data_IF_957964087442
#
_entry.id   IF_957964087442
#
_cell.length_a   1.000
_cell.length_b   1.000
_cell.length_c   1.000
_cell.angle_alpha   90.00
_cell.angle_beta   90.00
_cell.angle_gamma   90.00
#
_symmetry.space_group_name_H-M   'P 1'
#
loop_
_entity.id
_entity.type
_entity.pdbx_description
1 polymer ?
#
# COMPACT_ATOMS: atom_id res chain seq x y z
N UNK A 1 -10.42 2.76 2.70
CA UNK A 1 -11.21 1.91 2.93
C UNK A 1 -10.46 0.78 3.14
N UNK A 2 -11.04 -0.66 3.26
CA UNK A 2 -10.67 -1.69 4.14
C UNK A 2 -10.28 -2.83 3.94
N UNK A 3 -9.15 -3.48 3.46
CA UNK A 3 -9.79 -5.09 2.96
C UNK A 3 -9.45 -6.09 4.02
N UNK A 4 -9.57 -7.24 4.01
CA UNK A 4 -9.15 -8.20 5.31
C UNK A 4 -9.00 -10.13 4.50
N UNK A 5 -8.29 -10.28 4.16
CA UNK A 5 -7.68 -11.54 3.91
C UNK A 5 -7.38 -12.33 4.65
N UNK A 6 -8.25 -13.39 4.86
CA UNK A 6 -8.28 -14.48 6.14
C UNK A 6 -8.86 -13.33 7.72
N UNK A 7 -8.12 -13.34 8.51
CA UNK A 7 -8.39 -13.27 9.45
C UNK A 7 -7.11 -11.39 9.88
N UNK A 8 -6.44 -11.59 8.42
CA UNK A 8 -5.96 -9.69 8.89
C UNK A 8 -6.65 -9.23 8.05
N UNK A 9 -6.60 -7.71 8.67
CA UNK A 9 -7.35 -6.49 8.13
C UNK A 9 -6.59 -5.73 8.08
N UNK A 10 -6.48 -4.99 7.07
CA UNK A 10 -5.66 -3.85 6.09
C UNK A 10 -5.95 -2.72 5.56
N UNK A 11 -5.70 -1.58 5.56
CA UNK A 11 -6.26 -0.48 4.64
C UNK A 11 -5.80 -0.52 3.31
N UNK A 12 -6.38 -0.48 2.08
CA UNK A 12 -6.26 -0.20 0.71
C UNK A 12 -5.67 1.29 0.64
N UNK A 13 -4.80 1.26 0.09
CA UNK A 13 -4.43 2.24 -0.91
C UNK A 13 -4.86 3.33 -1.96
N UNK A 14 -4.07 2.70 -3.08
CA UNK A 14 -4.75 3.29 -4.40
C UNK A 14 -5.93 2.63 -4.53
N UNK A 15 -6.20 3.18 -6.28
CA UNK A 15 -7.33 2.41 -7.45
C UNK A 15 -6.24 1.99 -8.12
N UNK A 16 -6.11 0.80 -9.35
CA UNK A 16 -5.56 0.74 -9.86
C UNK A 16 -6.40 0.06 -11.21
N UNK A 17 -5.92 0.40 -12.65
CA UNK A 17 -6.83 -0.74 -13.62
C UNK A 17 -5.56 -1.37 -14.61
N UNK A 18 -6.13 -2.23 -15.40
CA UNK A 18 -5.81 -2.68 -16.99
C UNK A 18 -6.82 -3.28 -17.86
N UNK A 19 -7.03 -2.58 -18.66
CA UNK A 19 -8.33 -2.94 -19.72
C UNK A 19 -9.59 -2.19 -19.10
N UNK A 20 -10.37 -3.25 -18.77
CA UNK A 20 -12.21 -3.29 -17.91
C UNK A 20 -11.56 -3.42 -16.93
N UNK A 21 -10.58 -4.15 -15.96
CA UNK A 21 -10.16 -4.76 -14.65
C UNK A 21 -10.26 -3.61 -13.74
N UNK A 22 -10.22 -3.85 -12.64
CA UNK A 22 -10.27 -2.25 -11.74
C UNK A 22 -9.87 -3.19 -10.16
N UNK A 23 -8.70 -2.25 -9.45
CA UNK A 23 -8.05 -3.13 -8.75
C UNK A 23 -7.98 -2.00 -7.35
N UNK A 24 -7.62 -2.25 -6.28
CA UNK A 24 -7.16 -2.17 -5.53
C UNK A 24 -5.97 -2.63 -4.77
N UNK A 25 -4.80 -1.84 -4.07
CA UNK A 25 -3.81 -1.97 -3.79
C UNK A 25 -3.93 -2.23 -2.12
N UNK A 26 -3.01 -3.11 -1.82
CA UNK A 26 -3.15 -3.33 -0.38
C UNK A 26 -1.61 -3.89 0.07
N UNK A 27 -0.98 -3.68 0.93
CA UNK A 27 0.27 -4.25 1.74
C UNK A 27 -0.08 -5.93 1.40
N UNK A 28 1.24 -6.45 1.14
CA UNK A 28 1.56 -7.93 0.81
C UNK A 28 1.42 -8.76 1.94
N UNK A 29 1.65 -8.16 2.96
CA UNK A 29 2.03 -9.06 4.02
C UNK A 29 0.44 -9.37 4.77
N UNK A 30 -0.70 -8.48 4.48
CA UNK A 30 -2.16 -8.73 4.92
C UNK A 30 -2.74 -9.94 3.80
N UNK A 31 -1.95 -10.64 3.36
CA UNK A 31 -1.82 -12.27 3.07
C UNK A 31 -1.46 -13.07 3.35
N UNK A 32 0.06 -12.63 4.08
CA UNK A 32 0.91 -13.75 5.14
C UNK A 32 -0.02 -14.73 5.65
N UNK A 33 0.50 -15.94 5.73
CA UNK A 33 0.40 -17.18 6.57
C UNK A 33 1.42 -17.28 7.31
N UNK A 34 2.76 -16.28 7.59
CA UNK A 34 3.37 -16.81 8.38
C UNK A 34 3.29 -16.30 9.65
N UNK A 35 4.68 -16.36 10.98
CA UNK A 35 4.32 -16.18 12.05
C UNK A 35 4.30 -14.62 12.29
N UNK A 36 4.42 -13.81 13.22
CA UNK A 36 4.73 -12.15 13.65
C UNK A 36 6.34 -12.54 13.62
N UNK A 37 6.58 -11.52 13.28
CA UNK A 37 8.35 -11.04 12.85
C UNK A 37 8.61 -11.61 11.32
N UNK A 38 7.74 -12.41 10.50
CA UNK A 38 8.49 -13.41 10.11
C UNK A 38 7.75 -11.86 8.38
N UNK A 39 8.61 -11.20 8.18
CA UNK A 39 8.52 -9.98 6.97
C UNK A 39 9.08 -10.09 5.89
N UNK A 40 9.74 -10.80 5.87
CA UNK A 40 10.95 -10.95 4.33
C UNK A 40 9.87 -12.04 3.53
N UNK A 41 9.65 -10.85 2.16
CA UNK A 41 8.78 -11.21 1.48
C UNK A 41 9.45 -12.70 0.46
N UNK A 42 10.73 -13.06 0.47
CA UNK A 42 11.45 -13.75 -0.25
C UNK A 42 11.54 -15.16 0.22
N UNK A 43 10.89 -15.56 1.72
CA UNK A 43 10.81 -16.33 2.46
C UNK A 43 9.40 -16.43 2.77
N UNK A 44 8.85 -15.47 3.61
CA UNK A 44 7.91 -15.90 4.38
C UNK A 44 6.32 -16.55 3.58
N UNK A 45 5.89 -17.55 3.70
CA UNK A 45 4.73 -18.29 3.02
C UNK A 45 3.23 -17.01 3.15
N UNK A 46 3.10 -16.95 1.87
CA UNK A 46 1.60 -16.14 1.43
C UNK A 46 0.84 -16.92 1.21
N UNK A 47 -0.95 -16.84 1.26
CA UNK A 47 -1.95 -16.74 0.36
C UNK A 47 -2.10 -16.92 -0.82
N UNK A 48 -2.34 -17.89 -1.51
CA UNK A 48 -1.99 -17.86 -3.10
C UNK A 48 -3.00 -16.73 -4.34
N UNK A 49 -2.59 -16.24 -4.92
CA UNK A 49 -3.48 -15.16 -5.94
C UNK A 49 -4.83 -16.57 -6.58
N UNK A 50 -5.77 -15.52 -6.72
CA UNK A 50 -7.30 -16.41 -6.10
C UNK A 50 -8.14 -16.30 -4.99
N UNK A 51 -7.04 -15.95 -3.96
CA UNK A 51 -7.78 -15.94 -2.38
C UNK A 51 -8.86 -14.89 -2.66
N UNK A 52 -10.14 -14.94 -1.96
CA UNK A 52 -10.97 -14.14 -1.15
C UNK A 52 -10.72 -13.25 -0.74
N UNK A 53 -10.67 -11.67 -0.68
CA UNK A 53 -10.32 -10.59 -0.18
C UNK A 53 -12.14 -10.10 -0.24
N UNK A 54 -12.05 -9.85 1.58
CA UNK A 54 -13.51 -8.80 1.62
C UNK A 54 -12.83 -7.49 1.29
N UNK A 55 -13.75 -6.31 0.89
CA UNK A 55 -13.50 -5.11 0.70
C UNK A 55 -14.42 -4.54 1.09
N UNK A 56 -14.38 -3.41 1.92
CA UNK A 56 -15.30 -2.86 3.19
C UNK A 56 -16.28 -1.91 1.96
N UNK A 57 -17.42 -2.08 2.28
CA UNK A 57 -18.35 -1.40 1.06
C UNK A 57 -18.62 -1.95 -0.28
N UNK A 58 -18.04 -2.90 -0.34
CA UNK A 58 -18.32 -4.00 -1.65
C UNK A 58 -19.14 -5.09 -1.20
N UNK A 59 -20.80 -5.09 -2.72
CA UNK A 59 -20.98 -6.07 -2.14
C UNK A 59 -20.47 -7.51 -2.54
N UNK A 60 -19.70 -8.09 -3.15
CA UNK A 60 -19.16 -9.10 -3.70
C UNK A 60 -17.73 -8.96 -2.87
N UNK A 61 -17.13 -10.16 -2.62
CA UNK A 61 -15.35 -10.11 -1.93
C UNK A 61 -14.62 -10.02 -3.70
N UNK A 62 -13.25 -9.07 -3.44
CA UNK A 62 -12.61 -9.21 -4.45
C UNK A 62 -12.04 -9.87 -4.37
N UNK A 63 -11.04 -10.41 -5.28
CA UNK A 63 -9.65 -11.49 -5.65
C UNK A 63 -8.66 -10.96 -5.16
N UNK A 64 -7.46 -11.69 -4.77
CA UNK A 64 -5.87 -11.18 -4.49
C UNK A 64 -5.40 -11.58 -6.36
N UNK A 65 -5.20 -10.53 -6.88
CA UNK A 65 -5.24 -10.86 -8.19
C UNK A 65 -3.32 -10.91 -8.22
N UNK A 66 -2.67 -10.32 -7.41
CA UNK A 66 -1.33 -9.94 -7.65
C UNK A 66 -0.53 -9.62 -6.24
N UNK A 67 0.70 -10.78 -5.82
CA UNK A 67 1.42 -10.13 -4.25
C UNK A 67 2.65 -10.20 -4.41
N UNK A 68 3.55 -9.42 -4.29
CA UNK A 68 4.88 -9.50 -4.47
C UNK A 68 5.77 -10.31 -4.03
N UNK A 69 5.29 -11.00 -2.67
CA UNK A 69 5.91 -11.78 -2.51
C UNK A 69 5.98 -13.26 -3.06
N UNK A 70 4.62 -13.50 -3.38
CA UNK A 70 4.78 -14.71 -4.26
C UNK A 70 5.24 -14.46 -5.46
N UNK A 71 5.23 -13.22 -6.44
CA UNK A 71 6.09 -13.04 -7.04
C UNK A 71 7.75 -13.43 -6.97
N UNK A 72 8.33 -12.67 -5.88
CA UNK A 72 9.60 -12.76 -5.47
C UNK A 72 10.05 -14.38 -5.23
N UNK A 73 9.19 -14.88 -4.52
CA UNK A 73 9.61 -16.17 -4.07
C UNK A 73 9.54 -17.20 -5.91
N UNK A 74 8.43 -16.82 -6.74
CA UNK A 74 8.24 -17.29 -7.68
C UNK A 74 9.93 -17.17 -8.75
N UNK A 75 10.17 -16.21 -8.64
CA UNK A 75 11.57 -15.39 -9.36
C UNK A 75 12.43 -15.97 -9.10
N UNK A 76 12.55 -16.69 -7.57
CA UNK A 76 13.89 -17.09 -7.32
C UNK A 76 14.35 -15.96 -6.47
N UNK A 77 14.06 -14.50 -6.75
CA UNK A 77 14.75 -13.00 -5.47
C UNK A 77 15.69 -13.56 -4.38
N UNK A 78 16.66 -12.77 -4.98
CA UNK A 78 17.98 -12.59 -3.69
C UNK A 78 18.33 -11.40 -3.45
N UNK A 79 17.89 -10.21 -4.12
CA UNK A 79 17.85 -8.40 -3.58
C UNK A 79 17.61 -8.57 -2.11
N UNK A 80 18.05 -8.14 -1.56
CA UNK A 80 17.96 -8.17 -0.15
C UNK A 80 17.05 -6.44 0.27
N UNK A 81 17.22 -6.22 -0.58
CA UNK A 81 15.83 -4.84 -0.17
C UNK A 81 14.74 -4.47 -0.72
N UNK A 82 14.24 -5.28 -2.16
CA UNK A 82 13.76 -6.50 -2.43
C UNK A 82 12.91 -7.09 -1.74
N UNK A 83 13.73 -8.58 -1.20
CA UNK A 83 13.02 -8.97 0.13
C UNK A 83 12.55 -8.71 1.18
N UNK A 84 12.91 -7.60 1.64
CA UNK A 84 12.36 -6.66 2.68
C UNK A 84 11.81 -5.69 2.73
N UNK A 85 11.60 -5.02 1.74
CA UNK A 85 10.55 -4.13 1.11
C UNK A 85 9.70 -3.80 0.29
N UNK A 86 9.37 -4.56 -0.84
CA UNK A 86 8.12 -4.69 -1.93
C UNK A 86 7.25 -5.71 -1.09
N UNK A 87 6.17 -5.01 -1.02
CA UNK A 87 5.29 -5.38 0.15
C UNK A 87 3.74 -4.67 -0.44
N UNK A 88 3.68 -4.91 -1.62
CA UNK A 88 2.64 -4.46 -2.62
C UNK A 88 2.10 -5.85 -3.42
N UNK A 89 0.51 -5.89 -2.85
CA UNK A 89 -0.55 -6.49 -3.50
C UNK A 89 -1.78 -5.82 -4.36
N UNK A 90 -2.42 -6.81 -5.22
CA UNK A 90 -3.76 -6.12 -5.79
C UNK A 90 -4.74 -7.37 -5.23
N UNK A 91 -6.00 -6.27 -5.36
CA UNK A 91 -6.85 -7.02 -5.05
C UNK A 91 -7.92 -6.60 -6.11
N UNK A 92 -8.31 -7.35 -7.13
CA UNK A 92 -9.16 -7.28 -8.60
C UNK A 92 -10.36 -7.44 -7.73
N UNK A 93 -11.50 -6.57 -8.19
CA UNK A 93 -12.70 -5.94 -7.41
C UNK A 93 -13.87 -6.53 -8.13
N UNK A 94 -14.65 -7.02 -7.77
CA UNK A 94 -15.79 -7.72 -8.37
C UNK A 94 -16.61 -6.63 -9.64
N UNK A 95 -17.34 -6.64 -10.86
CA UNK A 95 -17.52 -5.53 -11.39
C UNK A 95 -18.62 -4.85 -11.28
N UNK A 96 -19.49 -5.26 -10.35
CA UNK A 96 -20.71 -5.12 -9.61
C UNK A 96 -20.22 -3.64 -8.58
N UNK A 97 -19.26 -4.02 -8.36
CA UNK A 97 -18.68 -2.83 -7.61
C UNK A 97 -17.34 -1.76 -7.41
N UNK A 98 -17.31 -1.79 -9.43
CA UNK A 98 -16.13 -0.95 -9.71
C UNK A 98 -16.93 0.67 -9.45
N UNK A 99 -18.40 0.52 -9.63
CA UNK A 99 -18.89 2.08 -9.58
C UNK A 99 -18.46 2.65 -8.50
N UNK A 100 -18.48 1.54 -7.32
CA UNK A 100 -18.33 2.11 -5.36
C UNK A 100 -17.36 3.06 -5.62
N UNK A 101 -16.27 2.63 -6.37
CA UNK A 101 -14.77 3.66 -6.09
C UNK A 101 -14.61 4.97 -6.41
N UNK A 102 -13.72 5.21 -5.47
CA UNK A 102 -13.52 6.96 -5.84
C UNK A 102 -12.10 6.68 -5.58
N UNK A 103 -10.91 6.78 -6.65
CA UNK A 103 -9.30 6.53 -6.67
C UNK A 103 -8.85 7.91 -5.93
N UNK A 104 -9.45 8.64 -5.22
CA UNK A 104 -9.37 9.70 -4.23
C UNK A 104 -9.31 9.41 -2.92
N UNK A 105 -8.04 9.46 -1.89
CA UNK A 105 -8.32 9.31 -0.37
C UNK A 105 -9.22 10.64 -0.20
N UNK A 106 -9.48 9.68 1.03
CA UNK A 106 -10.34 10.57 1.63
C UNK A 106 -9.79 11.84 2.91
N UNK A 107 -10.50 12.76 2.63
CA UNK A 107 -9.62 14.24 3.61
C UNK A 107 -8.72 15.12 2.26
N UNK A 108 -7.99 14.01 1.94
CA UNK A 108 -6.70 14.85 0.91
C UNK A 108 -7.29 14.51 -0.66
N UNK A 109 -7.69 13.97 -1.11
CA UNK A 109 -7.78 13.60 -2.71
C UNK A 109 -7.24 13.09 -3.49
N UNK A 110 -6.59 13.40 -4.51
CA UNK A 110 -4.97 12.55 -5.09
C UNK A 110 -5.78 11.55 -5.47
N UNK A 111 -4.47 10.18 -5.79
CA UNK A 111 -3.34 10.84 -6.35
C UNK A 111 -3.36 12.16 -7.58
N UNK A 112 -2.35 12.65 -7.78
CA UNK A 112 -2.30 13.38 -8.98
C UNK A 112 -1.40 12.52 -9.90
N UNK A 113 -0.52 11.98 -9.64
CA UNK A 113 0.58 10.56 -10.20
C UNK A 113 1.17 9.91 -9.48
N UNK A 114 2.03 9.48 -10.03
CA UNK A 114 3.32 8.67 -9.65
C UNK A 114 4.25 9.42 -9.07
N UNK A 115 5.00 9.18 -7.70
CA UNK A 115 6.29 9.62 -7.76
C UNK A 115 7.21 8.54 -7.65
N UNK A 116 8.42 9.26 -8.78
CA UNK A 116 9.22 8.24 -9.24
C UNK A 116 10.71 8.49 -8.58
N UNK A 117 10.78 10.14 -8.11
CA UNK A 117 12.11 10.35 -7.60
C UNK A 117 12.47 10.19 -6.40
N UNK A 118 11.62 9.51 -5.34
CA UNK A 118 11.80 9.09 -4.19
C UNK A 118 11.26 10.41 -3.21
N UNK A 119 12.05 10.42 -1.96
CA UNK A 119 11.86 11.16 -1.01
C UNK A 119 12.95 11.41 -0.12
N UNK A 120 13.01 13.00 -0.17
CA UNK A 120 14.52 13.50 0.57
C UNK A 120 13.96 14.08 1.79
N UNK A 121 15.05 13.79 2.79
CA UNK A 121 14.46 14.07 4.37
C UNK A 121 14.30 15.36 4.32
N UNK A 122 12.97 15.43 5.08
CA UNK A 122 12.20 16.22 5.55
C UNK A 122 10.88 16.90 4.37
N UNK A 123 10.90 16.08 3.56
CA UNK A 123 9.70 16.16 2.87
C UNK A 123 8.51 15.73 3.40
N UNK A 124 7.28 16.79 2.88
CA UNK A 124 5.93 16.80 3.69
C UNK A 124 5.64 15.48 2.80
N UNK A 125 4.66 14.65 3.68
CA UNK A 125 3.82 13.18 3.02
C UNK A 125 2.43 13.67 3.71
N UNK A 126 1.53 12.79 3.51
CA UNK A 126 0.43 12.37 4.10
C UNK A 126 -0.22 11.06 3.67
N UNK A 127 -0.80 10.58 4.97
CA UNK A 127 -1.79 9.32 4.17
C UNK A 127 -2.77 8.90 5.18
N UNK A 128 -3.58 8.31 5.11
CA UNK A 128 -5.24 7.72 5.45
C UNK A 128 -4.65 6.29 5.57
N UNK A 129 -4.43 6.00 7.07
CA UNK A 129 -5.13 4.63 7.35
C UNK A 129 -6.31 4.45 8.27
N UNK A 130 -7.02 3.31 8.06
CA UNK A 130 -8.36 2.70 8.19
C UNK A 130 -8.29 1.74 9.04
N UNK A 131 -7.19 1.56 10.12
CA UNK A 131 -7.13 -0.08 11.19
C UNK A 131 -8.37 0.34 12.24
N UNK A 132 -8.79 -0.95 12.46
CA UNK A 132 -9.99 -0.94 13.09
C UNK A 132 -9.78 -0.85 14.64
N UNK A 133 -8.39 -0.57 15.22
CA UNK A 133 -8.01 -0.36 16.48
C UNK A 133 -8.31 1.37 16.66
N UNK A 134 -8.89 2.10 15.65
CA UNK A 134 -9.21 3.67 16.22
C UNK A 134 -10.14 3.52 16.18
N UNK A 135 -10.89 3.82 17.51
CA UNK A 135 -11.92 4.05 18.15
C UNK A 135 -12.05 5.15 18.21
N UNK A 136 -11.43 6.07 17.43
CA UNK A 136 -11.79 7.88 17.66
C UNK A 136 -12.47 8.42 16.07
N UNK A 137 -12.72 9.56 16.07
CA UNK A 137 -12.74 10.01 14.60
C UNK A 137 -12.55 10.01 13.47
N UNK A 138 -12.98 9.87 12.44
CA UNK A 138 -12.86 9.97 11.38
C UNK A 138 -11.68 10.52 11.24
N UNK A 139 -11.32 11.63 11.46
CA UNK A 139 -10.28 12.87 11.40
C UNK A 139 -8.88 12.25 11.84
N UNK A 140 -8.83 11.04 12.77
CA UNK A 140 -7.45 10.72 13.28
C UNK A 140 -6.81 9.91 12.34
N UNK A 141 -8.06 9.58 11.22
CA UNK A 141 -7.09 8.74 9.93
C UNK A 141 -6.48 8.76 9.00
N UNK A 142 -6.66 10.61 8.78
CA UNK A 142 -5.80 11.37 7.93
C UNK A 142 -4.69 11.59 8.99
N UNK A 143 -3.74 11.61 8.44
CA UNK A 143 -2.29 11.85 9.20
C UNK A 143 -1.31 12.80 8.27
N UNK A 144 -0.28 13.72 8.51
CA UNK A 144 0.34 14.10 8.16
C UNK A 144 1.94 13.89 8.89
N UNK A 145 2.62 13.80 7.67
CA UNK A 145 4.13 13.67 8.62
C UNK A 145 5.17 14.26 7.44
N UNK A 146 6.77 13.71 7.93
CA UNK A 146 7.63 14.18 7.23
C UNK A 146 8.27 13.01 7.16
N UNK A 147 9.07 12.41 5.68
CA UNK A 147 9.72 11.67 5.35
C UNK A 147 11.51 12.43 6.41
N UNK A 148 12.21 10.97 6.31
CA UNK A 148 13.00 10.69 7.49
C UNK A 148 14.02 10.07 5.98
N UNK A 149 14.04 10.22 4.75
CA UNK A 149 14.87 10.04 3.28
C UNK A 149 14.09 8.36 3.48
N UNK A 150 14.90 8.05 2.21
CA UNK A 150 15.11 6.46 1.82
C UNK A 150 16.00 5.48 1.99
N UNK A 151 15.70 4.80 2.64
CA UNK A 151 16.51 3.16 3.25
C UNK A 151 16.22 2.18 2.06
N UNK A 152 16.73 1.05 2.28
CA UNK A 152 17.04 -0.03 1.28
C UNK A 152 17.35 0.01 -0.09
N UNK A 153 18.17 1.17 -0.59
CA UNK A 153 18.58 1.12 -2.06
C UNK A 153 17.58 1.74 -2.70
N UNK A 154 16.34 2.40 -2.01
CA UNK A 154 15.09 3.38 -2.55
C UNK A 154 14.02 2.61 -2.84
N UNK A 155 14.06 1.39 -1.68
CA UNK A 155 12.85 0.47 -1.69
C UNK A 155 12.35 1.01 -1.09
N UNK A 156 12.65 1.60 0.01
CA UNK A 156 11.91 1.86 1.52
C UNK A 156 11.65 3.17 1.82
N UNK A 157 10.75 3.97 2.21
CA UNK A 157 10.34 5.27 2.62
C UNK A 157 10.37 5.81 3.78
N UNK A 158 11.08 5.94 4.67
CA UNK A 158 10.95 6.09 6.37
C UNK A 158 10.35 7.51 6.66
N UNK A 159 8.60 7.30 7.20
CA UNK A 159 8.27 8.19 7.16
C UNK A 159 7.62 8.64 9.13
N UNK A 160 7.47 9.28 9.13
CA UNK A 160 7.37 10.15 10.47
C UNK A 160 5.70 10.86 10.65
N UNK A 161 4.80 10.39 11.07
CA UNK A 161 3.19 11.27 11.06
C UNK A 161 3.18 10.91 12.53
N UNK A 162 2.45 12.07 12.29
CA UNK A 162 1.26 13.08 13.53
C UNK A 162 1.49 12.18 14.72
N UNK A 163 0.98 11.16 14.15
CA UNK A 163 0.36 9.75 15.38
C UNK A 163 1.02 8.69 14.20
N UNK A 164 1.75 7.90 15.05
CA UNK A 164 2.47 6.81 14.20
C UNK A 164 1.57 5.69 13.35
N UNK A 165 1.15 4.65 12.42
CA UNK A 165 0.88 3.88 12.03
C UNK A 165 0.31 2.73 12.97
N UNK A 166 -0.16 2.03 13.09
CA UNK A 166 -0.66 1.14 13.82
C UNK A 166 -1.15 -0.47 13.38
N UNK A 167 -1.64 -1.44 14.20
CA UNK A 167 -1.65 -2.60 13.55
C UNK A 167 -3.04 -2.49 12.43
N UNK A 168 -3.37 -3.03 11.30
CA UNK A 168 -3.93 -2.36 10.08
C UNK A 168 -4.00 -1.10 9.55
N UNK A 169 -3.25 -0.14 9.62
CA UNK A 169 -3.00 0.70 8.94
C UNK A 169 -1.99 0.23 7.96
N UNK A 170 -1.06 -1.16 7.63
CA UNK A 170 -0.64 -1.84 6.56
C UNK A 170 -1.54 -1.52 5.51
N UNK A 171 -0.84 -1.33 4.38
CA UNK A 171 -1.31 -0.80 3.07
C UNK A 171 -1.43 0.39 2.82
N UNK A 172 -1.34 1.12 3.93
CA UNK A 172 -2.28 2.60 3.61
C UNK A 172 -1.85 3.25 2.59
N UNK A 173 -2.14 4.07 1.83
CA UNK A 173 -1.69 4.71 0.74
C UNK A 173 -1.02 5.73 1.52
N UNK A 174 0.55 6.82 0.54
CA UNK A 174 1.37 7.62 1.19
C UNK A 174 1.48 8.70 0.13
N UNK A 175 1.20 10.04 0.06
CA UNK A 175 1.59 11.24 -0.83
C UNK A 175 1.95 11.98 -0.26
N UNK A 176 2.94 12.63 -1.30
CA UNK A 176 3.95 13.86 -1.44
C UNK A 176 3.14 14.79 -1.32
N UNK A 177 3.93 16.14 -0.91
CA UNK A 177 3.17 17.49 -1.06
C UNK A 177 2.68 17.74 -2.38
N UNK A 178 2.94 17.24 -3.39
CA UNK A 178 2.79 17.46 -4.46
C UNK A 178 0.89 16.01 -4.96
N UNK A 179 0.36 16.00 -3.81
CA UNK A 179 -0.47 14.58 -4.26
C UNK A 179 0.35 13.49 -5.11
N UNK A 180 1.23 13.35 -5.51
CA UNK A 180 1.72 11.89 -6.06
C UNK A 180 1.80 11.23 -4.91
N UNK A 181 1.54 9.22 -5.57
CA UNK A 181 1.51 8.49 -5.24
C UNK A 181 3.25 7.98 -4.57
N UNK A 182 3.47 7.87 -3.33
CA UNK A 182 4.83 7.85 -3.00
C UNK A 182 4.97 6.13 -2.96
N UNK A 183 4.05 5.73 -1.76
CA UNK A 183 3.96 4.41 -1.29
C UNK A 183 3.00 3.82 -0.44
N UNK A 184 3.12 2.62 -0.08
CA UNK A 184 2.33 1.76 0.41
C UNK A 184 3.23 1.33 2.14
N UNK A 185 2.43 1.95 2.98
CA UNK A 185 2.77 1.74 4.64
C UNK A 185 2.70 -0.02 4.80
N UNK A 186 3.85 -0.36 4.94
CA UNK A 186 4.41 -1.57 5.65
C UNK A 186 4.21 -2.26 7.10
N UNK A 187 5.25 -0.96 7.82
CA UNK A 187 5.48 -1.47 8.77
C UNK A 187 5.64 -0.23 9.97
N UNK A 188 5.73 -0.67 10.87
CA UNK A 188 6.12 0.33 12.32
C UNK A 188 7.41 0.01 12.46
N UNK A 189 8.38 0.93 12.42
CA UNK A 189 9.97 0.27 12.49
C UNK A 189 10.21 1.17 14.14
N UNK A 190 10.91 -0.60 14.68
CA UNK A 190 11.15 -0.29 16.11
C UNK A 190 13.02 -0.15 16.65
N UNK A 191 13.59 0.54 15.57
CA UNK A 191 15.42 0.64 15.39
C UNK A 191 15.75 1.04 14.19
N UNK A 192 16.23 1.91 13.91
CA UNK A 192 16.98 3.10 14.82
C UNK A 192 15.90 3.92 14.80
N UNK A 193 14.66 4.41 14.10
CA UNK A 193 13.55 5.19 14.24
C UNK A 193 12.44 5.08 14.69
N UNK A 194 12.54 4.62 16.05
CA UNK A 194 11.07 4.24 16.87
C UNK A 194 10.08 5.41 16.24
N UNK A 195 8.71 5.09 16.30
CA UNK A 195 7.87 5.29 16.00
C UNK A 195 7.92 6.18 15.01
N UNK A 196 8.21 5.72 13.69
CA UNK A 196 8.31 5.63 12.69
C UNK A 196 7.71 4.92 11.41
N UNK A 197 7.19 4.66 10.36
CA UNK A 197 6.75 3.81 9.60
C UNK A 197 7.65 3.34 8.66
N UNK A 198 7.83 2.40 7.58
CA UNK A 198 8.45 2.27 6.57
C UNK A 198 7.08 2.16 5.56
N UNK A 199 7.42 2.17 4.09
CA UNK A 199 6.70 2.35 3.20
C UNK A 199 7.47 2.35 2.15
N UNK A 200 6.44 1.09 1.50
CA UNK A 200 7.70 0.63 0.24
C UNK A 200 7.12 1.26 -1.10
N UNK A 201 8.38 1.94 -1.70
CA UNK A 201 8.50 2.65 -2.93
C UNK A 201 7.46 1.93 -4.23
N UNK A 202 6.11 2.72 -4.35
CA UNK A 202 5.29 2.48 -5.40
C UNK A 202 5.58 2.11 -6.40
N UNK A 203 6.24 3.00 -6.78
CA UNK A 203 7.22 2.69 -8.45
C UNK A 203 8.21 2.07 -8.76
N UNK A 204 8.88 1.31 -7.99
CA UNK A 204 9.53 -0.09 -8.05
C UNK A 204 8.57 -0.97 -7.43
N UNK A 205 7.69 -1.18 -6.68
CA UNK A 205 7.37 -2.05 -6.86
C UNK A 205 5.97 -2.30 -7.81
N UNK A 206 5.34 -1.22 -8.98
CA UNK A 206 4.88 -1.17 -9.94
C UNK A 206 6.16 -2.14 -10.72
N UNK A 207 7.02 -1.30 -11.13
CA UNK A 207 8.24 -1.78 -12.22
C UNK A 207 8.06 -3.67 -11.31
N UNK A 208 8.21 -3.50 -10.56
CA UNK A 208 8.31 -4.99 -10.13
C UNK A 208 7.43 -5.66 -10.60
N UNK A 209 6.04 -5.76 -10.38
CA UNK A 209 5.05 -6.06 -10.86
C UNK A 209 5.10 -6.12 -12.18
N UNK A 210 4.97 -5.02 -12.94
CA UNK A 210 5.06 -5.42 -14.39
C UNK A 210 6.26 -6.23 -14.87
N UNK A 211 7.42 -6.60 -14.27
CA UNK A 211 8.64 -7.99 -14.83
C UNK A 211 8.29 -9.01 -14.31
N UNK A 212 7.52 -9.37 -13.50
CA UNK A 212 7.45 -10.30 -12.62
C UNK A 212 5.93 -10.76 -12.86
N UNK A 213 5.11 -10.79 -13.48
CA UNK A 213 3.67 -11.40 -13.02
C UNK A 213 2.69 -11.77 -14.83
N UNK A 214 1.75 -11.31 -15.16
CA UNK A 214 1.02 -10.83 -16.62
C UNK A 214 0.45 -9.84 -16.30
N UNK A 215 0.44 -8.74 -14.93
CA UNK A 215 -0.46 -7.80 -15.14
C UNK A 215 0.65 -6.35 -15.26
N UNK A 216 0.59 -6.87 -16.91
CA UNK A 216 1.93 -5.69 -17.40
C UNK A 216 1.66 -4.04 -17.67
N UNK A 217 0.15 -4.42 -18.03
CA UNK A 217 -0.57 -3.17 -18.33
C UNK A 217 -1.00 -2.19 -17.07
N UNK A 218 -0.44 -2.72 -15.77
CA UNK A 218 -1.34 -1.94 -14.80
C UNK A 218 -1.05 -0.64 -14.50
N UNK A 219 -2.11 0.05 -14.54
CA UNK A 219 -1.53 1.59 -13.87
C UNK A 219 -2.26 2.16 -12.34
N UNK A 220 -1.73 2.88 -12.48
CA UNK A 220 -2.38 3.91 -10.87
C UNK A 220 -3.72 4.59 -11.42
N UNK A 221 -4.28 4.89 -11.43
CA UNK A 221 -5.62 5.75 -10.97
C UNK A 221 -5.31 6.58 -10.71
N UNK A 222 -5.54 8.08 -11.12
CA UNK A 222 -5.58 9.56 -10.42
C UNK A 222 -6.81 10.17 -9.91
N UNK A 223 -6.62 10.88 -8.70
CA UNK A 223 -7.90 11.16 -8.08
C UNK A 223 -9.13 11.89 -9.14
N UNK A 224 -10.16 11.91 -8.57
CA UNK A 224 -11.29 12.76 -8.99
C UNK A 224 -11.72 14.17 -8.89
N UNK A 225 -11.02 13.81 -7.00
CA UNK A 225 -11.09 14.99 -5.99
C UNK A 225 -9.76 15.84 -6.20
N UNK A 226 -9.48 16.85 -6.69
CA UNK A 226 -7.98 17.94 -6.25
C UNK A 226 -7.60 17.24 -5.32
N UNK A 227 -6.36 17.55 -4.96
CA UNK A 227 -5.45 17.30 -4.00
C UNK A 227 -5.54 18.12 -3.36
N UNK A 228 -5.42 17.94 -2.17
CA UNK A 228 -5.71 19.41 -0.39
C UNK A 228 -4.88 19.02 0.69
N UNK A 229 -3.18 19.23 0.33
CA UNK A 229 -2.88 19.09 1.73
C UNK A 229 -2.63 20.31 2.40
N UNK A 230 -3.92 21.08 2.18
CA UNK A 230 -3.27 22.87 2.70
C UNK A 230 -5.32 23.02 3.69
N UNK A 231 -5.94 22.36 3.99
CA UNK A 231 -7.42 22.46 4.55
C UNK A 231 -6.68 21.57 6.00
#
# INVERSE_FOLDING_TARGET
MRTATGSAQCTSNFVFESGSKVYLGQAAHCATTGTEGQTNGCTTPSMPVGTKVRVTGASREGVLAYSSWLAMQAAGETDANACAHNDFALVELDRADVAKVNPSLPSWGGPTGLNTAGLQEGDEVVTYGSAQLRTGPADLNAKRGRSLGDSGGGWNHTIRTSMPGVPGDSGSAVLDSAGRAVGVLATLNVSPDFGSNGAGDLARELEYLRTHSSLRDVRLVTGTQGFRAQQ
#
